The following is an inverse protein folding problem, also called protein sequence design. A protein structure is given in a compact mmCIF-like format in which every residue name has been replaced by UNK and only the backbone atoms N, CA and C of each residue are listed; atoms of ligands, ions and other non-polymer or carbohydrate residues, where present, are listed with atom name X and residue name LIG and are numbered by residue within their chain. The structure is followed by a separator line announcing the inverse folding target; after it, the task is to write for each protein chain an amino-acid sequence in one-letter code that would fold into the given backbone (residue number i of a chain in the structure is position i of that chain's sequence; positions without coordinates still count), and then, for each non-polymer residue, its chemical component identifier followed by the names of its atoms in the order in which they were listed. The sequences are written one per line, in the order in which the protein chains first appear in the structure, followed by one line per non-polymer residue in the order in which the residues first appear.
data_IF_108054461318
#
_entry.id   IF_108054461318
#
_cell.length_a   1.000
_cell.length_b   1.000
_cell.length_c   1.000
_cell.angle_alpha   90.00
_cell.angle_beta   90.00
_cell.angle_gamma   90.00
#
_symmetry.space_group_name_H-M   'P 1'
#
loop_
_entity.id
_entity.type
_entity.pdbx_description
1 polymer ?
#
# COMPACT_ATOMS: atom_id res chain seq x y z
N UNK A 1 5.73 5.77 -5.80
CA UNK A 1 4.38 6.51 -5.83
C UNK A 1 3.55 5.75 -4.90
N UNK A 2 2.98 6.36 -3.53
CA UNK A 2 1.85 5.47 -3.50
C UNK A 2 0.48 6.49 -4.05
N UNK A 3 -0.20 6.07 -4.59
CA UNK A 3 -1.36 6.78 -4.93
C UNK A 3 -2.87 6.13 -3.62
N UNK A 4 -3.18 7.27 -3.40
CA UNK A 4 -4.63 7.06 -2.32
C UNK A 4 -5.96 7.84 -2.94
N UNK A 5 -7.29 7.81 -2.36
CA UNK A 5 -8.38 8.98 -2.90
C UNK A 5 -8.87 8.57 -1.28
N UNK A 6 -9.83 9.67 -1.51
CA UNK A 6 -10.43 10.10 0.06
C UNK A 6 -11.17 8.79 -0.16
N UNK A 7 -12.10 8.71 -0.94
CA UNK A 7 -12.67 7.37 -0.85
C UNK A 7 -12.45 5.93 -0.80
N UNK A 8 -11.59 5.97 -1.04
CA UNK A 8 -10.41 4.24 -0.60
C UNK A 8 -10.25 4.26 0.82
N UNK A 9 -9.80 5.57 1.24
CA UNK A 9 -9.37 5.66 2.34
C UNK A 9 -11.11 5.76 3.81
N UNK A 10 -11.71 6.45 3.44
CA UNK A 10 -13.03 6.37 3.75
C UNK A 10 -13.39 4.85 4.12
N UNK A 11 -13.12 3.77 2.63
CA UNK A 11 -13.96 2.57 2.48
C UNK A 11 -12.97 1.93 3.72
N UNK A 12 -11.59 2.28 4.05
CA UNK A 12 -10.99 1.37 5.02
C UNK A 12 -11.04 2.09 6.13
N UNK A 13 -11.88 2.69 6.58
CA UNK A 13 -12.16 3.08 8.07
C UNK A 13 -13.45 2.11 8.78
N UNK A 14 -13.77 1.00 7.91
CA UNK A 14 -14.28 -0.26 8.60
C UNK A 14 -16.12 0.13 8.59
N UNK A 15 -16.28 1.23 9.14
CA UNK A 15 -17.60 2.14 9.27
C UNK A 15 -18.29 1.59 7.59
N UNK A 16 -17.88 1.59 6.24
CA UNK A 16 -18.98 1.56 5.27
C UNK A 16 -18.78 0.05 5.16
N UNK A 17 -19.90 -0.49 4.41
CA UNK A 17 -19.87 -2.07 3.38
C UNK A 17 -19.49 -1.84 2.05
N UNK A 18 -18.40 -2.17 1.88
CA UNK A 18 -18.44 -1.72 0.23
C UNK A 18 -18.57 -3.19 -0.58
N UNK A 19 -19.30 -3.42 -1.89
CA UNK A 19 -19.60 -4.64 -2.33
C UNK A 19 -19.00 -4.45 -3.76
N UNK A 20 -18.20 -4.96 -4.25
CA UNK A 20 -17.78 -5.00 -5.79
C UNK A 20 -18.71 -5.25 -6.60
N UNK A 21 -18.72 -3.99 -7.51
CA UNK A 21 -20.03 -4.42 -8.70
C UNK A 21 -20.99 -3.45 -8.27
N UNK A 22 -21.15 -2.82 -7.09
CA UNK A 22 -22.48 -2.30 -6.36
C UNK A 22 -22.10 -0.67 -6.43
N UNK A 23 -22.85 -0.08 -6.17
CA UNK A 23 -22.51 1.50 -6.21
C UNK A 23 -22.35 2.08 -4.40
N UNK A 24 -21.14 2.77 -4.45
CA UNK A 24 -20.90 3.39 -3.27
C UNK A 24 -21.79 3.82 -2.37
N UNK A 25 -21.45 3.71 -0.83
CA UNK A 25 -22.52 3.90 0.29
C UNK A 25 -22.96 5.53 -0.09
N UNK A 26 -24.17 6.19 -0.15
CA UNK A 26 -23.94 7.32 -0.40
C UNK A 26 -23.40 8.43 1.06
N UNK A 27 -23.51 7.68 2.19
CA UNK A 27 -22.60 8.12 3.38
C UNK A 27 -21.06 8.87 3.19
N UNK A 28 -20.43 7.58 2.73
CA UNK A 28 -19.32 7.70 1.87
C UNK A 28 -18.91 8.67 1.18
N UNK A 29 -19.96 9.30 0.46
CA UNK A 29 -19.46 10.29 -0.39
C UNK A 29 -19.77 11.66 0.04
N UNK A 30 -20.22 12.28 1.12
CA UNK A 30 -20.48 13.45 2.42
C UNK A 30 -19.02 13.72 3.06
N UNK A 31 -18.65 15.19 3.12
CA UNK A 31 -17.60 15.66 3.59
C UNK A 31 -17.57 14.97 5.25
N UNK A 32 -16.47 14.09 5.25
CA UNK A 32 -16.05 13.54 6.71
C UNK A 32 -15.11 13.20 6.79
N UNK A 33 -13.37 14.21 7.06
CA UNK A 33 -12.15 14.08 7.31
C UNK A 33 -11.76 12.84 8.32
N UNK A 34 -12.98 12.69 9.45
CA UNK A 34 -12.84 11.56 10.20
C UNK A 34 -12.62 10.46 9.72
N UNK A 35 -13.36 10.25 8.90
CA UNK A 35 -13.61 8.71 8.34
C UNK A 35 -12.92 8.55 7.63
N UNK A 36 -11.71 9.95 6.87
CA UNK A 36 -10.32 9.35 6.31
C UNK A 36 -9.39 8.80 7.41
N UNK A 37 -9.41 9.63 8.18
CA UNK A 37 -8.17 9.47 9.06
C UNK A 37 -8.92 8.11 9.87
N UNK A 38 -9.78 7.69 10.12
CA UNK A 38 -9.94 6.31 10.52
C UNK A 38 -9.43 5.17 9.70
N UNK A 39 -9.68 5.24 8.55
CA UNK A 39 -9.04 4.51 7.60
C UNK A 39 -7.32 4.98 7.04
N UNK A 40 -7.02 5.60 7.81
CA UNK A 40 -5.18 6.17 7.55
C UNK A 40 -4.28 5.04 7.37
N UNK A 41 -4.93 4.44 8.26
CA UNK A 41 -3.80 3.05 9.25
C UNK A 41 -3.64 1.79 8.03
N UNK A 42 -4.29 1.99 6.88
CA UNK A 42 -4.32 1.08 5.40
C UNK A 42 -2.88 1.83 4.94
N UNK A 43 -3.39 3.28 4.56
CA UNK A 43 -1.91 4.00 3.75
C UNK A 43 -0.85 4.04 4.83
N UNK A 44 -0.63 4.44 5.83
CA UNK A 44 0.10 3.94 7.03
C UNK A 44 1.12 2.46 6.75
N UNK A 45 0.72 1.49 6.54
CA UNK A 45 0.76 0.21 6.66
C UNK A 45 1.65 0.20 5.00
N UNK A 46 1.46 0.77 4.02
CA UNK A 46 1.92 0.60 2.49
C UNK A 46 3.22 1.74 2.43
N UNK A 47 2.99 2.88 2.99
CA UNK A 47 4.39 3.71 3.52
C UNK A 47 5.52 2.87 4.32
N UNK A 48 5.40 1.93 5.31
CA UNK A 48 6.05 1.58 5.97
C UNK A 48 6.62 0.27 5.34
N UNK A 49 5.94 -0.37 4.03
CA UNK A 49 6.01 -1.64 3.93
C UNK A 49 7.57 -0.67 2.64
N UNK A 50 7.00 0.40 1.84
CA UNK A 50 8.08 0.95 0.87
C UNK A 50 9.54 1.19 1.66
N UNK A 51 9.38 1.92 2.75
CA UNK A 51 10.40 2.31 3.79
C UNK A 51 11.41 0.80 4.55
N UNK A 52 10.47 -0.14 4.12
CA UNK A 52 12.08 -1.68 4.16
C UNK A 52 12.22 -1.64 3.73
N UNK A 53 12.12 -0.96 2.47
CA UNK A 53 12.97 -1.35 1.29
C UNK A 53 13.86 -0.39 0.94
N UNK A 54 14.47 0.36 1.82
CA UNK A 54 15.40 1.55 2.30
C UNK A 54 14.94 3.11 1.41
N UNK A 55 13.75 2.99 0.72
CA UNK A 55 12.82 3.73 -0.42
C UNK A 55 12.21 5.13 0.76
N UNK A 56 12.22 6.32 0.43
CA UNK A 56 10.90 6.61 0.97
C UNK A 56 10.31 7.43 -0.44
N UNK A 57 8.31 6.89 -0.18
CA UNK A 57 7.73 7.24 -1.11
C UNK A 57 7.18 8.70 -1.19
N UNK A 58 6.82 9.18 -2.65
CA UNK A 58 5.74 10.16 -2.68
C UNK A 58 4.47 9.96 -2.42
N UNK A 59 3.63 10.57 -1.83
CA UNK A 59 2.42 10.01 -1.79
C UNK A 59 1.10 11.12 -3.15
N UNK A 60 0.50 10.45 -3.56
CA UNK A 60 -0.40 11.04 -4.71
C UNK A 60 -1.78 11.09 -4.47
N UNK A 61 -2.28 12.10 -3.51
CA UNK A 61 -3.90 11.94 -3.60
C UNK A 61 -4.78 12.58 -5.14
N UNK A 62 -5.00 10.86 -5.86
CA UNK A 62 -5.97 11.00 -6.83
C UNK A 62 -7.43 11.67 -6.18
N UNK A 63 -7.31 13.21 -6.82
CA UNK A 63 -8.79 13.85 -6.36
C UNK A 63 -10.08 13.74 -7.51
N UNK A 64 -10.92 13.56 -6.48
CA UNK A 64 -12.36 13.57 -7.80
C UNK A 64 -13.26 14.70 -7.27
N UNK A 65 -14.34 15.31 -8.09
CA UNK A 65 -14.74 16.40 -8.07
C UNK A 65 -15.67 16.33 -7.01
N UNK A 66 -16.10 15.21 -6.24
CA UNK A 66 -16.85 14.72 -4.87
C UNK A 66 -15.71 14.94 -3.72
N UNK A 67 -14.48 14.88 -3.86
CA UNK A 67 -13.71 15.33 -2.60
C UNK A 67 -13.72 16.62 -1.89
N UNK A 68 -13.73 16.51 -0.93
CA UNK A 68 -13.44 17.98 -0.31
C UNK A 68 -12.06 18.03 0.53
N UNK A 69 -11.88 19.49 0.61
CA UNK A 69 -10.29 20.13 0.60
C UNK A 69 -10.12 19.59 2.00
N UNK A 70 -11.02 19.59 3.52
CA UNK A 70 -10.43 19.02 4.44
C UNK A 70 -10.48 17.48 4.60
N UNK A 71 -10.61 16.83 3.65
CA UNK A 71 -10.26 15.37 3.83
C UNK A 71 -8.91 15.60 2.43
N UNK A 72 -8.74 16.39 1.93
CA UNK A 72 -7.40 16.42 1.34
C UNK A 72 -6.17 16.58 2.12
N UNK A 73 -6.53 17.46 3.27
CA UNK A 73 -5.56 17.91 4.01
C UNK A 73 -5.50 17.44 5.39
N UNK A 74 -6.30 16.59 5.73
CA UNK A 74 -6.21 14.92 6.72
C UNK A 74 -5.53 14.33 5.99
N UNK A 75 -5.14 13.81 4.68
CA UNK A 75 -4.29 13.27 4.24
C UNK A 75 -2.79 13.66 4.49
N UNK A 76 -3.30 14.81 3.84
CA UNK A 76 -1.64 15.70 3.75
C UNK A 76 -0.84 15.96 5.38
N UNK A 77 -1.52 16.41 6.05
CA UNK A 77 -1.24 16.51 7.60
C UNK A 77 -0.60 14.86 8.33
N UNK A 78 -0.94 14.03 8.23
CA UNK A 78 -0.55 12.72 7.72
C UNK A 78 0.73 12.34 7.14
N UNK A 79 0.55 12.68 6.17
CA UNK A 79 1.86 11.99 5.32
C UNK A 79 3.12 13.55 5.62
N UNK A 80 3.12 14.46 6.03
CA UNK A 80 3.71 15.40 6.44
C UNK A 80 4.06 14.79 7.80
N UNK A 81 3.03 14.70 8.72
CA UNK A 81 3.89 14.01 9.97
C UNK A 81 4.83 12.49 9.90
N UNK A 82 4.41 11.57 9.10
CA UNK A 82 5.71 10.95 9.09
C UNK A 82 6.81 11.01 7.90
N UNK A 83 6.82 12.60 7.33
CA UNK A 83 8.20 13.31 6.54
C UNK A 83 7.98 12.66 5.22
N UNK A 84 6.92 12.14 4.72
CA UNK A 84 6.53 11.74 3.75
C UNK A 84 5.69 12.93 2.76
N UNK A 85 6.69 13.14 1.64
CA UNK A 85 6.01 13.98 0.40
C UNK A 85 4.70 13.43 -0.02
N UNK A 86 3.71 14.48 0.05
CA UNK A 86 2.36 14.39 -0.70
C UNK A 86 1.86 15.39 -1.53
N UNK A 87 1.50 15.13 -2.54
CA UNK A 87 1.06 15.91 -3.89
C UNK A 87 -0.98 15.15 -3.81
N UNK A 88 -1.57 16.79 -4.54
CA UNK A 88 -3.05 16.19 -4.65
C UNK A 88 -3.58 16.64 -6.07
N UNK A 89 -3.45 15.49 -6.91
CA UNK A 89 -3.36 15.13 -8.23
C UNK A 89 -4.75 15.07 -8.91
N UNK A 90 -4.77 16.08 -9.95
CA UNK A 90 -5.84 16.21 -10.79
C UNK A 90 -5.93 15.77 -12.48
N UNK A 91 -5.11 14.80 -12.69
CA UNK A 91 -4.49 14.92 -13.85
C UNK A 91 -5.46 13.77 -14.80
N UNK A 92 -6.51 13.13 -14.35
CA UNK A 92 -7.98 12.57 -15.19
C UNK A 92 -8.84 13.68 -15.47
N UNK A 93 -8.78 15.22 -15.02
CA UNK A 93 -9.05 16.35 -15.84
C UNK A 93 -8.43 17.38 -16.57
N UNK A 94 -7.29 17.11 -15.55
CA UNK A 94 -6.26 18.59 -16.50
C UNK A 94 -4.91 17.84 -17.01
N UNK A 95 -5.18 16.29 -17.62
CA UNK A 95 -3.84 15.77 -18.21
C UNK A 95 -2.42 15.79 -17.19
N UNK A 96 -1.44 16.00 -17.89
CA UNK A 96 0.01 16.24 -17.52
C UNK A 96 0.28 17.79 -16.08
N UNK A 97 -0.31 18.74 -16.65
CA UNK A 97 -0.72 19.44 -16.27
C UNK A 97 -0.82 19.46 -13.92
N UNK A 98 -2.13 18.72 -14.54
CA UNK A 98 -2.48 18.14 -12.94
C UNK A 98 -1.67 17.49 -12.24
N UNK A 99 -0.57 17.10 -12.30
CA UNK A 99 0.29 16.43 -12.08
C UNK A 99 1.95 16.49 -11.98
N UNK A 100 1.87 18.06 -12.01
CA UNK A 100 3.29 18.93 -12.28
C UNK A 100 3.53 18.94 -10.84
N UNK A 101 3.02 19.08 -9.62
CA UNK A 101 3.55 18.91 -8.41
C UNK A 101 4.14 17.80 -7.92
N UNK A 102 3.37 16.91 -8.42
CA UNK A 102 3.43 15.42 -8.16
C UNK A 102 4.98 14.96 -8.98
N UNK A 103 5.20 15.11 -10.04
CA UNK A 103 6.69 15.08 -11.31
C UNK A 103 7.59 15.68 -10.44
N UNK A 104 7.47 17.19 -9.96
CA UNK A 104 8.89 17.59 -9.23
C UNK A 104 8.86 17.02 -7.56
N UNK A 105 8.15 16.55 -7.18
CA UNK A 105 8.47 15.89 -5.95
C UNK A 105 8.97 14.89 -6.44
N UNK A 106 8.12 13.79 -7.23
CA UNK A 106 9.12 12.14 -7.63
C UNK A 106 10.46 12.84 -8.15
N UNK A 107 10.93 13.35 -8.67
CA UNK A 107 12.18 14.32 -9.35
C UNK A 107 13.06 14.23 -8.15
N UNK A 108 12.71 15.11 -7.30
CA UNK A 108 13.36 15.65 -6.24
C UNK A 108 13.57 14.27 -5.24
N UNK A 109 12.50 13.31 -4.87
CA UNK A 109 13.10 12.00 -4.44
C UNK A 109 13.88 11.19 -5.25
N UNK A 110 13.74 11.69 -6.61
CA UNK A 110 14.62 10.42 -6.83
C UNK A 110 16.05 10.90 -6.82
N UNK A 111 16.56 11.84 -6.89
CA UNK A 111 18.00 12.75 -6.74
C UNK A 111 18.35 12.00 -5.04
N UNK A 112 17.58 12.30 -4.36
CA UNK A 112 17.92 11.93 -3.19
C UNK A 112 18.41 10.40 -3.07
N UNK A 113 19.49 9.90 -2.29
CA UNK A 113 20.28 9.13 -2.09
C UNK A 113 19.49 8.14 -0.96
N UNK A 114 19.23 7.00 -1.21
CA UNK A 114 18.89 5.43 -0.82
C UNK A 114 19.62 4.62 -0.66
N UNK A 115 19.20 3.40 0.20
CA UNK A 115 19.90 2.28 0.44
C UNK A 115 19.26 1.02 0.01
N UNK A 116 18.50 0.83 -1.41
CA UNK A 116 17.39 0.02 -1.57
C UNK A 116 18.16 -1.59 -1.04
N UNK A 117 17.01 -2.51 -0.85
CA UNK A 117 17.05 -3.70 -0.43
C UNK A 117 16.10 -4.69 -0.38
N UNK A 118 16.31 -5.49 -1.06
CA UNK A 118 15.30 -6.60 -0.84
C UNK A 118 14.96 -7.18 0.59
N UNK A 119 13.18 -7.72 0.68
CA UNK A 119 12.55 -8.36 1.64
C UNK A 119 13.45 -8.98 2.33
N UNK A 120 14.16 -9.99 1.42
CA UNK A 120 14.90 -11.21 2.19
C UNK A 120 15.96 -11.35 1.07
N UNK A 121 17.38 -12.55 1.50
CA UNK A 121 18.53 -12.36 0.70
C UNK A 121 17.56 -14.22 -0.52
N UNK A 122 18.58 -13.93 -1.49
CA UNK A 122 18.04 -15.23 -2.11
C UNK A 122 18.59 -16.27 -2.14
N UNK A 123 19.36 -16.57 -1.35
CA UNK A 123 19.36 -17.89 -0.26
C UNK A 123 18.53 -18.28 1.02
N UNK A 124 17.96 -17.77 0.94
CA UNK A 124 16.65 -17.71 2.22
C UNK A 124 15.69 -19.17 1.79
N UNK A 125 15.47 -20.12 2.68
CA UNK A 125 14.31 -21.12 2.00
C UNK A 125 13.45 -20.51 1.54
N UNK A 126 12.26 -21.26 1.00
CA UNK A 126 10.98 -20.88 0.48
C UNK A 126 10.13 -20.57 2.04
N UNK A 127 10.03 -21.13 2.93
CA UNK A 127 9.09 -21.16 4.03
C UNK A 127 9.45 -19.72 4.45
N UNK A 128 10.95 -19.80 5.24
CA UNK A 128 11.34 -18.49 5.41
C UNK A 128 11.26 -17.12 4.67
N UNK A 129 11.23 -17.62 3.30
CA UNK A 129 10.55 -16.06 2.50
C UNK A 129 9.11 -15.72 2.51
N UNK A 130 8.22 -16.77 2.50
CA UNK A 130 6.85 -17.14 2.89
C UNK A 130 6.38 -16.39 4.10
N UNK A 131 7.03 -16.77 5.23
CA UNK A 131 7.14 -15.97 6.45
C UNK A 131 7.47 -15.19 6.62
N UNK A 132 8.67 -14.31 5.98
CA UNK A 132 9.26 -12.31 5.86
C UNK A 132 8.16 -11.88 4.92
N UNK A 133 7.34 -12.38 3.99
CA UNK A 133 6.19 -11.32 3.29
C UNK A 133 5.31 -11.59 4.26
N UNK A 134 4.90 -12.78 5.17
CA UNK A 134 3.37 -12.20 6.05
C UNK A 134 3.89 -11.64 7.08
N UNK A 135 4.69 -11.65 7.43
CA UNK A 135 5.50 -10.73 9.04
C UNK A 135 5.52 -9.47 8.96
N UNK A 136 6.31 -9.25 7.74
CA UNK A 136 6.89 -7.78 7.81
C UNK A 136 5.76 -7.07 6.38
N UNK A 137 5.13 -7.55 5.49
CA UNK A 137 4.42 -6.87 4.49
C UNK A 137 2.94 -6.78 5.06
N UNK A 138 3.04 -8.16 5.23
CA UNK A 138 1.16 -8.25 5.89
C UNK A 138 1.12 -8.15 7.45
N UNK A 139 2.04 -7.91 7.96
CA UNK A 139 2.13 -8.13 9.76
C UNK A 139 1.12 -9.26 10.31
N UNK A 140 1.14 -10.48 9.80
CA UNK A 140 0.88 -11.81 10.18
C UNK A 140 1.49 -12.05 11.42
N UNK A 141 0.82 -12.47 12.74
CA UNK A 141 1.65 -13.04 13.55
C UNK A 141 2.47 -14.32 13.20
N UNK A 142 2.17 -15.35 11.81
CA UNK A 142 2.92 -16.48 11.68
C UNK A 142 2.01 -17.11 10.02
N UNK A 143 2.42 -17.92 9.41
CA UNK A 143 1.95 -18.65 8.11
C UNK A 143 1.95 -20.21 8.75
N UNK A 144 0.65 -20.62 8.48
CA UNK A 144 0.00 -21.76 8.37
C UNK A 144 -0.12 -22.50 7.25
N UNK A 145 0.79 -23.79 7.33
CA UNK A 145 1.47 -24.74 5.53
C UNK A 145 -0.23 -26.12 6.00
N UNK A 146 -0.96 -25.94 4.99
CA UNK A 146 -1.81 -27.66 4.64
C UNK A 146 -0.36 -28.35 4.72
N UNK A 147 -0.77 -29.57 5.34
CA UNK A 147 0.02 -31.32 4.66
C UNK A 147 0.12 -31.22 3.33
N UNK A 148 -0.10 -31.03 2.18
CA UNK A 148 0.00 -30.82 0.79
C UNK A 148 0.84 -29.58 0.82
N UNK A 149 0.54 -28.40 1.06
CA UNK A 149 1.33 -27.37 0.77
C UNK A 149 2.92 -27.52 1.44
N UNK A 150 2.77 -28.26 2.94
CA UNK A 150 4.18 -28.38 3.28
C UNK A 150 5.02 -29.35 2.18
N UNK A 151 4.64 -30.31 1.85
CA UNK A 151 5.04 -31.72 0.88
C UNK A 151 5.65 -30.64 -0.33
N UNK A 152 4.73 -30.23 -0.62
CA UNK A 152 4.97 -29.32 -1.65
C UNK A 152 6.50 -28.61 -2.01
N UNK A 153 6.73 -27.77 -0.64
CA UNK A 153 7.72 -27.17 -0.79
C UNK A 153 9.01 -27.72 -0.39
N UNK A 154 9.03 -28.31 0.29
CA UNK A 154 9.80 -29.81 0.20
C UNK A 154 10.29 -30.51 -0.72
N UNK A 155 9.50 -30.68 -1.71
CA UNK A 155 9.01 -31.10 -2.92
C UNK A 155 10.13 -30.09 -3.89
N UNK A 156 9.93 -28.66 -3.89
CA UNK A 156 10.23 -27.49 -4.47
C UNK A 156 12.38 -27.69 -4.51
N UNK A 157 12.36 -27.60 -3.05
CA UNK A 157 13.65 -27.46 -2.57
C UNK A 157 14.74 -28.64 -3.07
N UNK A 158 14.19 -30.44 -3.25
CA UNK A 158 14.95 -31.01 -3.38
C UNK A 158 14.98 -31.24 -5.05
N UNK A 159 14.26 -30.39 -5.61
CA UNK A 159 14.11 -30.72 -7.22
C UNK A 159 15.08 -29.49 -7.29
N UNK A 160 15.97 -28.66 -6.55
CA UNK A 160 16.38 -27.32 -6.87
C UNK A 160 15.81 -26.03 -6.87
N UNK A 161 14.74 -26.02 -6.94
CA UNK A 161 13.92 -24.83 -6.71
C UNK A 161 13.99 -23.52 -5.66
N UNK A 162 14.72 -24.01 -4.66
CA UNK A 162 14.46 -23.58 -3.15
C UNK A 162 14.69 -22.50 -2.81
N UNK A 163 15.77 -21.94 -3.89
CA UNK A 163 16.21 -20.34 -3.69
C UNK A 163 15.61 -19.35 -4.98
N UNK A 164 14.29 -19.80 -5.17
CA UNK A 164 13.69 -18.95 -6.23
C UNK A 164 13.07 -17.76 -5.33
N UNK A 165 12.67 -17.03 -5.78
CA UNK A 165 11.43 -15.51 -5.29
C UNK A 165 9.98 -16.45 -4.79
N UNK A 166 9.51 -15.93 -3.94
CA UNK A 166 8.13 -16.34 -3.50
C UNK A 166 7.22 -15.10 -3.75
N UNK A 167 6.28 -15.77 -4.41
CA UNK A 167 4.60 -15.06 -5.00
C UNK A 167 3.71 -15.56 -4.30
N UNK A 168 3.07 -14.35 -3.46
CA UNK A 168 1.98 -14.60 -2.76
C UNK A 168 0.56 -14.59 -3.55
N UNK A 169 -0.02 -15.80 -4.05
CA UNK A 169 -1.65 -15.09 -4.08
C UNK A 169 -2.37 -15.22 -2.93
N UNK A 170 -2.98 -14.02 -2.65
CA UNK A 170 -4.03 -13.52 -1.75
C UNK A 170 -5.18 -12.75 -2.53
N UNK A 171 -5.98 -12.43 -1.25
CA UNK A 171 -6.80 -11.36 -1.76
C UNK A 171 -6.28 -10.07 -1.74
N UNK A 172 -6.65 -9.29 -2.56
CA UNK A 172 -5.83 -8.15 -2.83
C UNK A 172 -6.65 -6.70 -1.81
N UNK A 173 -7.71 -7.27 -1.33
CA UNK A 173 -8.74 -6.23 -0.41
C UNK A 173 -8.45 -5.91 0.81
N UNK A 174 -7.43 -7.08 1.41
CA UNK A 174 -7.07 -7.16 2.78
C UNK A 174 -5.78 -7.28 3.06
N UNK A 175 -4.92 -6.53 4.01
CA UNK A 175 -3.42 -6.92 4.17
C UNK A 175 -3.71 -7.90 4.66
N UNK A 176 -4.50 -8.65 5.92
CA UNK A 176 -4.55 -9.69 6.09
C UNK A 176 -5.27 -10.48 5.41
N UNK A 177 -5.13 -12.14 5.32
CA UNK A 177 -5.61 -13.01 4.70
C UNK A 177 -6.88 -13.98 5.87
#
# INVERSE_FOLDING_TARGET
VIVATVRALKAHSGKYRITAGKPLPDKLLLENPEDVVAGIDNLRKQIENIRRHGVTPVVAINSFPEDFRSEHEAIRDFAEQLGVRVAVCTNFAEGGKGSAELAEMVAAAADEPNEFRFLYPDEADLRTKIETIASEVYGADGVQYSPDAAKQLDTYTRAGFGALPVCVAKTHLSISS
#
